data_IF_640312877271
#
_entry.id   IF_640312877271
#
_cell.length_a   1.000
_cell.length_b   1.000
_cell.length_c   1.000
_cell.angle_alpha   90.00
_cell.angle_beta   90.00
_cell.angle_gamma   90.00
#
_symmetry.space_group_name_H-M   'P 1'
#
loop_
_entity.id
_entity.type
_entity.pdbx_description
1 polymer ?
#
# COMPACT_ATOMS: atom_id res chain seq x y z
N UNK A 1 -8.89 12.97 12.51
CA UNK A 1 -8.68 12.41 13.37
C UNK A 1 -6.60 11.88 12.98
N UNK A 2 -6.12 12.08 14.37
CA UNK A 2 -4.36 12.11 14.50
C UNK A 2 -4.38 10.44 15.44
N UNK A 3 -3.16 9.56 15.25
CA UNK A 3 -3.21 8.87 16.35
C UNK A 3 -1.86 8.82 16.52
N UNK A 4 -1.25 8.58 17.63
CA UNK A 4 0.07 8.45 17.70
C UNK A 4 -0.12 7.26 19.23
N UNK A 5 1.23 6.66 18.74
CA UNK A 5 1.55 5.52 19.62
C UNK A 5 2.81 5.04 19.69
N UNK A 6 3.38 4.27 20.82
CA UNK A 6 4.77 4.21 20.96
C UNK A 6 5.28 2.35 20.89
N UNK A 7 3.88 2.13 21.63
CA UNK A 7 4.16 0.46 21.94
C UNK A 7 3.21 -0.40 21.14
N UNK A 8 3.34 -1.53 21.58
CA UNK A 8 2.70 -3.27 20.51
C UNK A 8 1.10 -2.60 20.74
N UNK A 9 0.48 -2.21 19.71
CA UNK A 9 -1.06 -2.15 19.60
C UNK A 9 -1.46 -2.26 18.62
N UNK A 10 -3.12 -2.61 18.70
CA UNK A 10 -4.04 -2.73 18.29
C UNK A 10 -4.63 -1.88 17.56
N UNK A 11 -4.69 -1.07 16.19
CA UNK A 11 -5.99 0.39 15.72
C UNK A 11 -6.79 -0.46 14.94
N UNK A 12 -8.18 -0.13 15.46
CA UNK A 12 -9.33 -0.27 14.14
C UNK A 12 -10.13 0.85 13.99
N UNK A 13 -9.93 1.24 12.92
CA UNK A 13 -10.89 2.33 12.63
C UNK A 13 -11.73 2.01 11.75
N UNK A 14 -13.07 2.18 11.97
CA UNK A 14 -14.27 2.31 11.60
C UNK A 14 -14.39 3.85 11.06
N UNK A 15 -14.67 4.27 9.70
CA UNK A 15 -15.63 5.39 9.32
C UNK A 15 -16.33 5.13 8.06
N UNK A 16 -17.40 6.08 7.31
CA UNK A 16 -18.21 6.12 6.60
C UNK A 16 -18.45 7.53 6.14
N UNK A 17 -17.70 7.98 6.11
CA UNK A 17 -17.78 9.90 5.66
C UNK A 17 -16.10 10.46 5.09
N UNK A 18 -16.22 12.11 4.69
CA UNK A 18 -15.15 12.27 4.24
C UNK A 18 -14.25 12.62 5.42
N UNK A 19 -13.07 12.02 5.00
CA UNK A 19 -11.76 12.48 6.15
C UNK A 19 -10.61 12.45 6.28
N UNK A 20 -9.47 12.48 7.15
CA UNK A 20 -8.56 12.84 7.03
C UNK A 20 -8.02 11.66 8.16
N UNK A 21 -7.37 10.77 8.06
CA UNK A 21 -6.25 9.97 9.46
C UNK A 21 -4.97 9.99 9.29
N UNK A 22 -4.43 10.27 10.44
CA UNK A 22 -3.02 10.50 10.16
C UNK A 22 -2.63 9.07 11.62
N UNK A 23 -1.77 8.80 11.05
CA UNK A 23 -1.17 7.33 11.98
C UNK A 23 0.14 7.14 11.90
N UNK A 24 0.98 8.15 13.22
CA UNK A 24 2.35 7.79 13.28
C UNK A 24 2.72 7.09 14.43
N UNK A 25 3.67 5.99 13.91
CA UNK A 25 3.69 4.65 15.40
C UNK A 25 5.68 4.37 15.21
N UNK A 26 5.61 4.06 16.27
CA UNK A 26 6.87 3.30 16.18
C UNK A 26 7.18 1.80 17.13
N UNK A 27 7.40 0.97 16.42
CA UNK A 27 7.33 -0.41 17.34
C UNK A 27 6.48 -1.33 16.57
N UNK A 28 5.97 -2.39 16.81
CA UNK A 28 4.82 -3.74 16.13
C UNK A 28 3.73 -3.35 16.26
N UNK A 29 3.03 -3.21 15.13
CA UNK A 29 1.41 -3.17 15.53
C UNK A 29 0.91 -3.84 14.23
N UNK A 30 -0.29 -3.88 14.75
CA UNK A 30 -1.45 -4.22 13.92
C UNK A 30 -2.41 -2.97 13.45
N UNK A 31 -2.99 -2.68 12.35
CA UNK A 31 -3.82 -1.85 12.17
C UNK A 31 -4.86 -2.13 11.29
N UNK A 32 -6.15 -2.31 11.35
CA UNK A 32 -7.08 -2.52 10.08
C UNK A 32 -8.01 -1.31 10.28
N UNK A 33 -8.08 -0.59 8.70
CA UNK A 33 -8.96 0.29 8.79
C UNK A 33 -10.03 -0.34 7.84
N UNK A 34 -10.94 0.61 7.87
CA UNK A 34 -11.90 0.23 7.33
C UNK A 34 -12.83 1.51 7.12
N UNK A 35 -13.11 1.65 5.59
CA UNK A 35 -13.59 3.10 5.41
C UNK A 35 -15.07 2.71 4.09
N UNK A 36 -15.66 3.73 4.41
CA UNK A 36 -16.98 3.72 3.00
C UNK A 36 -16.97 5.60 2.65
N UNK A 37 -16.92 5.68 1.23
CA UNK A 37 -16.47 6.85 0.98
C UNK A 37 -15.04 7.67 0.56
N UNK A 38 -15.04 8.74 0.61
CA UNK A 38 -13.66 9.79 0.14
C UNK A 38 -12.85 10.04 1.58
N UNK A 39 -11.53 9.21 1.66
CA UNK A 39 -10.69 9.71 2.32
C UNK A 39 -9.42 9.59 1.85
N UNK A 40 -8.78 10.17 2.81
CA UNK A 40 -7.02 10.68 3.24
C UNK A 40 -6.08 10.26 3.92
N UNK A 41 -5.85 8.67 3.93
CA UNK A 41 -4.86 8.17 5.08
C UNK A 41 -3.70 8.31 4.73
N UNK A 42 -2.73 8.38 6.23
CA UNK A 42 -1.13 9.22 6.11
C UNK A 42 -1.34 8.34 7.13
N UNK A 43 -0.09 7.00 7.14
CA UNK A 43 0.53 6.44 7.84
C UNK A 43 2.37 6.51 7.84
N UNK A 44 2.84 6.96 9.22
CA UNK A 44 4.23 7.11 9.21
C UNK A 44 4.71 5.95 10.21
N UNK A 45 5.63 5.11 9.79
CA UNK A 45 6.08 3.67 10.67
C UNK A 45 7.45 3.78 10.72
N UNK A 46 7.70 2.95 11.80
CA UNK A 46 9.41 3.10 11.97
C UNK A 46 9.98 1.27 11.73
N UNK A 47 8.88 0.79 12.01
CA UNK A 47 9.21 -1.00 12.84
C UNK A 47 8.32 -1.90 11.82
N UNK A 48 7.59 -3.02 12.25
CA UNK A 48 7.81 -4.18 12.34
C UNK A 48 6.12 -3.91 12.22
N UNK A 49 5.19 -4.19 11.03
CA UNK A 49 3.53 -3.98 10.99
C UNK A 49 2.96 -4.92 10.02
N UNK A 50 1.58 -4.93 10.07
CA UNK A 50 0.69 -5.59 10.00
C UNK A 50 0.04 -4.33 9.46
N UNK A 51 -0.69 -3.97 8.08
CA UNK A 51 -2.02 -3.33 7.79
C UNK A 51 -2.81 -3.77 7.18
N UNK A 52 -4.27 -3.97 7.21
CA UNK A 52 -5.31 -3.90 6.02
C UNK A 52 -5.81 -2.86 6.09
N UNK A 53 -6.22 -2.38 4.86
CA UNK A 53 -6.66 -1.51 4.61
C UNK A 53 -8.24 -1.78 3.69
N UNK A 54 -9.41 -1.45 3.72
CA UNK A 54 -10.51 -2.02 3.11
C UNK A 54 -10.93 -0.03 3.18
N UNK A 55 -11.36 -0.13 1.57
CA UNK A 55 -12.05 1.24 1.85
C UNK A 55 -12.94 0.94 0.37
N UNK A 56 -13.88 1.71 0.64
CA UNK A 56 -15.20 1.67 -0.29
C UNK A 56 -15.33 2.79 -1.24
N UNK A 57 -14.82 3.36 -2.47
CA UNK A 57 -15.11 4.46 -3.11
C UNK A 57 -13.76 5.47 -3.08
N UNK A 58 -13.51 6.60 -3.09
CA UNK A 58 -12.62 7.31 -3.70
C UNK A 58 -11.62 7.47 -2.66
N UNK A 59 -10.04 7.31 -2.87
CA UNK A 59 -9.20 7.11 -1.41
C UNK A 59 -7.86 7.51 -2.31
N UNK A 60 -7.30 7.98 -1.27
CA UNK A 60 -5.65 8.49 -1.43
C UNK A 60 -5.13 8.01 -0.14
N UNK A 61 -4.10 6.88 -0.35
CA UNK A 61 -3.35 6.14 0.88
C UNK A 61 -2.16 6.68 0.38
N UNK A 62 -1.14 7.56 1.62
CA UNK A 62 0.46 7.36 1.62
C UNK A 62 0.55 6.57 2.90
N UNK A 63 1.75 5.39 2.06
CA UNK A 63 1.82 5.00 3.42
C UNK A 63 4.05 4.94 3.44
N UNK A 64 4.34 5.68 4.42
CA UNK A 64 5.70 5.66 4.39
C UNK A 64 6.24 4.45 6.01
N UNK A 65 7.32 3.04 5.30
CA UNK A 65 7.55 2.34 6.72
C UNK A 65 9.42 2.61 6.98
N UNK A 66 9.45 2.30 7.59
CA UNK A 66 11.15 1.77 7.78
C UNK A 66 10.77 0.32 8.65
N UNK A 67 11.80 -0.72 7.96
CA UNK A 67 11.86 -2.13 8.09
C UNK A 67 10.76 -3.15 7.39
N UNK A 68 10.25 -4.10 8.60
CA UNK A 68 9.76 -5.11 7.81
C UNK A 68 8.03 -5.73 7.99
N UNK A 69 7.38 -4.99 6.44
CA UNK A 69 6.07 -5.28 6.59
C UNK A 69 5.05 -5.90 5.31
N UNK A 70 3.82 -5.87 6.49
CA UNK A 70 2.93 -7.05 5.43
C UNK A 70 1.94 -5.71 5.13
N UNK A 71 1.37 -5.38 4.15
CA UNK A 71 0.88 -4.79 3.67
C UNK A 71 -0.97 -5.21 3.02
N UNK A 72 -1.83 -5.64 3.38
CA UNK A 72 -3.19 -5.70 2.93
C UNK A 72 -4.25 -4.55 2.67
N UNK A 73 -4.15 -4.53 0.88
CA UNK A 73 -5.54 -3.25 0.56
C UNK A 73 -6.15 -4.08 -0.19
N UNK A 74 -7.44 -3.71 0.16
CA UNK A 74 -8.43 -4.01 -0.81
C UNK A 74 -9.25 -2.66 -0.59
N UNK A 75 -10.02 -2.37 -2.05
CA UNK A 75 -10.63 -1.55 -2.55
C UNK A 75 -11.23 -1.88 -4.07
N UNK A 76 -12.63 -0.87 -3.66
CA UNK A 76 -14.14 -1.30 -4.94
C UNK A 76 -13.35 -0.18 -5.70
N UNK A 77 -13.23 1.34 -5.46
CA UNK A 77 -13.29 1.97 -6.67
C UNK A 77 -12.57 3.10 -7.07
N UNK A 78 -11.97 3.99 -6.95
CA UNK A 78 -10.44 5.20 -7.53
C UNK A 78 -9.66 5.20 -6.55
N UNK A 79 -8.65 4.82 -6.77
CA UNK A 79 -7.38 5.08 -6.08
C UNK A 79 -5.90 5.71 -6.30
N UNK A 80 -5.71 6.58 -5.82
CA UNK A 80 -3.89 6.71 -5.14
C UNK A 80 -3.50 6.46 -4.17
N UNK A 81 -2.48 5.00 -4.04
CA UNK A 81 -1.49 4.45 -3.87
C UNK A 81 -0.33 5.20 -3.89
N UNK A 82 0.31 5.57 -2.56
CA UNK A 82 1.92 5.32 -2.70
C UNK A 82 2.18 5.29 -1.61
N UNK A 83 3.26 4.20 -1.75
CA UNK A 83 3.72 3.37 -1.00
C UNK A 83 5.29 3.78 -0.97
N UNK A 84 5.92 3.85 -0.11
CA UNK A 84 7.46 4.31 0.39
C UNK A 84 8.07 3.64 1.16
N UNK A 85 9.00 2.81 1.50
CA UNK A 85 9.72 2.02 2.21
C UNK A 85 10.68 1.07 2.27
N UNK A 86 11.47 1.21 2.85
CA UNK A 86 13.30 1.38 2.90
C UNK A 86 13.54 -0.18 2.65
N UNK A 87 12.70 -1.10 3.60
CA UNK A 87 13.78 -2.64 3.78
C UNK A 87 13.05 -4.06 2.98
N UNK A 88 12.22 -4.84 3.84
CA UNK A 88 11.90 -6.06 3.47
C UNK A 88 9.89 -6.31 3.37
N UNK A 89 9.61 -6.64 2.47
CA UNK A 89 7.85 -6.40 2.20
C UNK A 89 7.19 -7.41 1.16
N UNK A 90 6.10 -7.82 1.62
CA UNK A 90 5.20 -8.37 1.37
C UNK A 90 4.04 -7.34 1.01
N UNK A 91 3.41 -6.82 -0.37
CA UNK A 91 2.23 -6.12 -0.25
C UNK A 91 1.18 -6.81 -1.42
N UNK A 92 0.06 -7.28 -0.66
CA UNK A 92 -1.23 -7.80 -1.86
C UNK A 92 -2.07 -6.96 -1.75
N UNK A 93 -2.23 -6.54 -3.32
CA UNK A 93 -3.56 -5.51 -3.33
C UNK A 93 -4.67 -5.98 -4.08
N UNK A 94 -5.92 -6.51 -4.40
CA UNK A 94 -7.06 -6.72 -4.82
C UNK A 94 -7.79 -5.32 -5.10
N UNK A 95 -7.97 -5.27 -6.19
CA UNK A 95 -8.87 -4.18 -6.96
C UNK A 95 -9.82 -4.18 -8.22
N UNK A 96 -11.04 -4.16 -8.01
CA UNK A 96 -12.18 -3.90 -9.57
C UNK A 96 -12.02 -3.08 -10.15
N UNK A 97 -11.28 -1.89 -9.87
CA UNK A 97 -11.74 -0.49 -10.45
C UNK A 97 -10.50 0.14 -10.72
N UNK A 98 -10.32 1.60 -11.33
CA UNK A 98 -9.32 2.53 -11.60
C UNK A 98 -7.96 2.86 -10.31
N UNK A 99 -6.94 2.81 -10.68
CA UNK A 99 -5.62 2.59 -9.62
C UNK A 99 -4.73 3.67 -10.60
N UNK A 100 -4.12 4.65 -9.67
CA UNK A 100 -2.43 5.17 -9.86
C UNK A 100 -1.73 4.34 -8.73
N UNK A 101 -0.92 3.22 -8.92
CA UNK A 101 0.21 2.77 -8.01
C UNK A 101 1.35 3.60 -8.21
N UNK A 102 2.11 4.31 -6.84
CA UNK A 102 3.72 4.76 -7.18
C UNK A 102 4.17 3.66 -5.51
N UNK A 103 5.24 2.96 -6.40
CA UNK A 103 5.85 2.43 -4.84
C UNK A 103 7.30 2.56 -5.75
N UNK A 104 8.07 3.27 -3.95
CA UNK A 104 9.32 3.52 -4.11
C UNK A 104 10.26 2.62 -3.33
N UNK A 105 11.06 1.43 -3.76
CA UNK A 105 11.92 0.94 -2.41
C UNK A 105 13.13 0.70 -2.90
N UNK A 106 14.33 0.68 -1.73
CA UNK A 106 15.58 0.29 -2.06
C UNK A 106 15.73 -1.25 -1.86
N UNK A 107 14.82 -2.06 -1.06
CA UNK A 107 15.55 -3.69 -0.70
C UNK A 107 14.84 -4.65 -1.49
N UNK A 108 14.10 -5.76 -0.65
CA UNK A 108 13.77 -6.66 -1.24
C UNK A 108 11.91 -6.87 -1.08
N UNK A 109 11.26 -7.39 -2.42
CA UNK A 109 9.60 -7.74 -2.39
C UNK A 109 9.15 -8.53 -2.60
N UNK A 110 7.85 -9.35 -2.12
CA UNK A 110 6.77 -9.56 -2.88
C UNK A 110 5.73 -8.48 -3.05
N UNK A 111 5.67 -8.53 -4.51
CA UNK A 111 4.57 -7.79 -4.70
C UNK A 111 3.33 -8.68 -5.44
N UNK A 112 2.60 -8.96 -4.69
CA UNK A 112 0.99 -9.34 -5.91
C UNK A 112 0.03 -8.59 -5.86
N UNK A 113 -0.72 -8.38 -7.16
CA UNK A 113 -1.52 -7.28 -7.69
C UNK A 113 -2.95 -8.06 -8.79
N UNK A 114 -3.90 -7.88 -7.95
CA UNK A 114 -5.10 -8.43 -8.64
C UNK A 114 -5.77 -7.41 -9.14
N UNK A 115 -5.87 -7.07 -10.74
CA UNK A 115 -6.83 -5.71 -11.29
C UNK A 115 -7.63 -6.46 -12.31
N UNK A 116 -8.96 -5.93 -12.30
CA UNK A 116 -9.76 -6.05 -13.26
C UNK A 116 -10.18 -4.85 -14.20
N UNK A 117 -9.84 -3.66 -13.98
CA UNK A 117 -10.12 -2.71 -14.92
C UNK A 117 -8.66 -1.74 -15.22
N UNK A 118 -9.09 -0.17 -15.39
CA UNK A 118 -7.68 0.53 -16.28
C UNK A 118 -6.43 0.82 -14.56
N UNK A 119 -5.31 0.25 -14.82
CA UNK A 119 -4.70 0.99 -13.76
C UNK A 119 -2.93 1.33 -14.49
N UNK A 120 -2.49 2.11 -13.55
CA UNK A 120 -1.14 2.54 -14.28
C UNK A 120 -0.23 2.43 -12.98
N UNK A 121 0.74 1.38 -12.96
CA UNK A 121 1.82 0.54 -11.88
C UNK A 121 3.51 1.62 -12.33
N UNK A 122 3.90 2.82 -11.07
CA UNK A 122 5.11 2.50 -11.27
C UNK A 122 5.80 2.07 -10.02
N UNK A 123 6.64 1.44 -10.40
CA UNK A 123 7.67 0.68 -9.67
C UNK A 123 8.95 1.19 -9.23
N UNK A 124 9.78 2.11 -8.58
CA UNK A 124 11.14 2.46 -8.71
C UNK A 124 12.01 1.78 -7.45
N UNK A 125 12.75 1.09 -8.10
CA UNK A 125 13.85 -0.12 -7.06
C UNK A 125 14.91 -0.30 -7.14
N UNK A 126 16.53 -0.12 -6.99
CA UNK A 126 17.27 -0.73 -6.85
C UNK A 126 17.82 -2.29 -6.51
N UNK A 127 17.33 -2.96 -5.91
CA UNK A 127 17.33 -5.03 -5.58
C UNK A 127 16.15 -5.75 -5.95
N UNK A 128 16.46 -6.75 -5.81
CA UNK A 128 15.34 -7.98 -5.87
C UNK A 128 14.18 -7.88 -5.93
N UNK A 129 13.85 -8.40 -6.66
CA UNK A 129 11.95 -8.19 -6.51
C UNK A 129 11.31 -9.45 -7.16
N UNK A 130 10.05 -10.14 -6.68
CA UNK A 130 9.16 -10.69 -7.21
C UNK A 130 7.76 -10.30 -7.21
N UNK A 131 7.11 -9.69 -8.75
CA UNK A 131 6.58 -9.11 -8.89
C UNK A 131 5.66 -10.75 -9.52
N UNK A 132 4.01 -10.05 -8.92
CA UNK A 132 3.04 -11.06 -9.50
C UNK A 132 1.78 -10.35 -10.12
N UNK A 133 1.40 -9.85 -11.09
CA UNK A 133 0.47 -9.45 -11.71
C UNK A 133 -1.14 -9.47 -12.54
N UNK A 134 -2.17 -10.13 -11.57
CA UNK A 134 -2.74 -10.55 -12.22
C UNK A 134 -3.64 -9.27 -13.09
N UNK A 135 -4.42 -9.24 -14.23
CA UNK A 135 -4.53 -8.49 -15.12
C UNK A 135 -6.12 -8.78 -16.08
N UNK A 136 -7.31 -8.65 -16.25
CA UNK A 136 -8.03 -8.67 -17.00
C UNK A 136 -8.51 -7.44 -18.43
N UNK A 137 -7.88 -6.20 -18.12
CA UNK A 137 -8.09 -5.11 -19.03
C UNK A 137 -6.86 -4.11 -19.17
N UNK A 138 -6.95 -3.30 -19.96
CA UNK A 138 -6.46 -1.92 -20.48
C UNK A 138 -5.82 -1.39 -19.26
N UNK A 139 -3.66 -1.79 -19.08
CA UNK A 139 -3.11 -1.22 -18.35
C UNK A 139 -1.57 -0.68 -19.06
N UNK A 140 -0.95 0.13 -17.95
CA UNK A 140 0.30 0.79 -18.22
C UNK A 140 1.58 0.82 -17.07
N UNK A 141 2.07 0.10 -16.94
CA UNK A 141 3.32 -0.25 -15.91
C UNK A 141 4.64 0.08 -16.30
N UNK A 142 5.50 1.01 -15.28
CA UNK A 142 7.03 1.14 -15.74
C UNK A 142 7.25 0.59 -14.79
N UNK A 143 8.63 -0.57 -15.02
CA UNK A 143 8.98 -0.20 -13.66
C UNK A 143 10.80 -0.13 -14.43
N UNK A 144 11.45 1.13 -12.95
CA UNK A 144 13.01 1.56 -12.93
C UNK A 144 13.24 0.30 -12.38
N UNK A 145 14.68 -0.20 -12.96
CA UNK A 145 15.79 -1.08 -12.09
C UNK A 145 16.74 -0.41 -12.17
N UNK A 146 17.40 -0.23 -10.76
CA UNK A 146 18.72 -0.03 -10.85
C UNK A 146 19.87 -1.60 -11.04
N UNK A 147 19.62 -2.62 -10.74
CA UNK A 147 20.18 -3.16 -11.62
C UNK A 147 20.16 -5.05 -11.80
N UNK A 148 20.02 -5.61 -12.63
CA UNK A 148 20.01 -7.03 -13.38
C UNK A 148 19.44 -7.70 -12.72
N UNK A 149 18.12 -8.68 -12.81
CA UNK A 149 17.55 -9.87 -13.00
C UNK A 149 16.21 -10.07 -13.47
N UNK A 150 16.09 -11.38 -14.39
CA UNK A 150 15.38 -11.59 -15.36
C UNK A 150 13.51 -11.31 -14.76
N UNK A 151 12.56 -10.68 -15.72
CA UNK A 151 11.11 -10.57 -15.60
C UNK A 151 10.64 -12.06 -16.23
N UNK A 152 9.92 -12.49 -15.58
CA UNK A 152 8.99 -14.14 -16.07
C UNK A 152 7.62 -13.10 -16.01
#
# INVERSE_FOLDING_TARGET
MKVNRQNKDRIKVNRQNKDRIKVNKQNKDRIKVNRQNKDRIKVNKQCRDRMKVNSENKNRLKVNRHNKDRLKVNRQNIDRLKVNRQNKDRMKVNKPNKERMKVNRPNKERMKVNRENKDRLKVNRPNKERMKVNRQKKDRMKVKKQNKDRLN
#
